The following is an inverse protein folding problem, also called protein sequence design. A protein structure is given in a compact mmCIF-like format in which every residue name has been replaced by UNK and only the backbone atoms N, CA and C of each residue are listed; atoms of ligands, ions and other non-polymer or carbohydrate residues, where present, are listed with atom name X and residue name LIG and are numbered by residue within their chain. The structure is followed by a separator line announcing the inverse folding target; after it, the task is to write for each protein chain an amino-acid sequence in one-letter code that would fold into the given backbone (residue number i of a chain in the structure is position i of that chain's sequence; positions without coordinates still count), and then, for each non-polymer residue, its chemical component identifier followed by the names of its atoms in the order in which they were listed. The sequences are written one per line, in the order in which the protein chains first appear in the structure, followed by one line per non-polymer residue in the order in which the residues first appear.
data_IF_236349893827
#
_entry.id   IF_236349893827
#
_cell.length_a   1.000
_cell.length_b   1.000
_cell.length_c   1.000
_cell.angle_alpha   90.00
_cell.angle_beta   90.00
_cell.angle_gamma   90.00
#
_symmetry.space_group_name_H-M   'P 1'
#
loop_
_entity.id
_entity.type
_entity.pdbx_description
1 polymer ?
#
# COMPACT_ATOMS: atom_id res chain seq x y z
N UNK A 1 -15.41 5.70 -8.96
CA UNK A 1 -15.87 6.83 -10.02
C UNK A 1 -15.87 7.96 -8.83
N UNK A 2 -15.94 7.77 -7.52
CA UNK A 2 -15.86 8.70 -6.24
C UNK A 2 -13.61 9.53 -6.79
N UNK A 3 -13.11 8.32 -7.05
CA UNK A 3 -11.50 9.19 -6.80
C UNK A 3 -11.57 10.08 -7.68
N UNK A 4 -11.95 9.65 -9.27
CA UNK A 4 -12.18 11.09 -10.18
C UNK A 4 -13.07 11.93 -10.05
N UNK A 5 -14.15 11.80 -9.37
CA UNK A 5 -15.42 13.00 -8.81
C UNK A 5 -14.54 13.56 -8.10
N UNK A 6 -14.29 14.01 -6.89
CA UNK A 6 -13.45 14.01 -6.11
C UNK A 6 -12.35 15.22 -6.13
N UNK A 7 -11.46 14.84 -6.89
CA UNK A 7 -9.87 15.23 -7.16
C UNK A 7 -9.80 15.98 -8.40
N UNK A 8 -8.52 16.65 -8.86
CA UNK A 8 -8.26 17.23 -9.83
C UNK A 8 -7.66 16.39 -10.52
N UNK A 9 -8.12 14.73 -10.60
CA UNK A 9 -7.25 14.37 -11.58
C UNK A 9 -8.04 13.67 -13.27
N UNK A 10 -9.04 14.43 -13.61
CA UNK A 10 -9.42 14.73 -14.57
C UNK A 10 -9.21 16.37 -14.80
N UNK A 11 -9.00 16.34 -16.61
CA UNK A 11 -9.04 17.67 -17.26
C UNK A 11 -10.93 18.03 -17.16
N UNK A 12 -11.28 18.39 -16.11
CA UNK A 12 -12.54 19.01 -16.20
C UNK A 12 -12.74 20.03 -14.90
N UNK A 13 -13.82 20.57 -15.44
CA UNK A 13 -14.58 21.73 -14.28
C UNK A 13 -14.52 20.89 -13.20
N UNK A 14 -14.30 21.39 -11.58
CA UNK A 14 -14.84 20.66 -10.77
C UNK A 14 -16.21 20.09 -10.31
N UNK A 15 -16.20 19.56 -9.57
CA UNK A 15 -17.94 19.47 -9.14
C UNK A 15 -18.93 20.95 -8.57
N UNK A 16 -20.05 21.28 -9.08
CA UNK A 16 -20.19 22.43 -7.95
C UNK A 16 -21.21 22.07 -6.83
N UNK A 17 -21.18 22.91 -6.32
CA UNK A 17 -21.79 22.86 -4.49
C UNK A 17 -23.38 22.28 -4.59
N UNK A 18 -24.02 21.39 -4.33
CA UNK A 18 -25.53 21.24 -4.12
C UNK A 18 -25.58 19.74 -4.30
N UNK A 19 -24.88 19.03 -4.26
CA UNK A 19 -24.83 17.66 -4.24
C UNK A 19 -24.83 17.31 -5.77
N UNK A 20 -24.99 16.34 -6.53
CA UNK A 20 -24.45 15.53 -8.07
C UNK A 20 -24.84 16.63 -9.33
N UNK A 21 -23.22 16.86 -9.24
CA UNK A 21 -23.46 17.77 -10.76
C UNK A 21 -22.90 16.77 -11.78
N UNK A 22 -23.88 16.87 -12.71
CA UNK A 22 -24.00 16.23 -14.11
C UNK A 22 -23.02 16.40 -15.17
N UNK A 23 -22.77 17.32 -15.01
CA UNK A 23 -22.03 18.01 -15.82
C UNK A 23 -20.37 17.15 -15.72
N UNK A 24 -20.21 17.24 -14.46
CA UNK A 24 -18.98 16.47 -13.81
C UNK A 24 -19.06 14.72 -13.99
N UNK A 25 -19.93 14.27 -13.38
CA UNK A 25 -20.62 13.13 -13.48
C UNK A 25 -20.22 12.49 -15.01
N UNK A 26 -20.74 13.40 -16.15
CA UNK A 26 -20.23 13.00 -17.74
C UNK A 26 -19.06 12.73 -17.95
N UNK A 27 -17.73 13.42 -17.62
CA UNK A 27 -16.61 13.83 -17.69
C UNK A 27 -16.38 12.81 -16.74
N UNK A 28 -16.68 12.20 -15.78
CA UNK A 28 -16.08 10.72 -14.96
C UNK A 28 -16.34 9.64 -15.49
N UNK A 29 -17.75 9.47 -16.10
CA UNK A 29 -18.13 8.22 -16.68
C UNK A 29 -17.42 8.06 -17.83
N UNK A 30 -17.07 9.09 -18.92
CA UNK A 30 -16.32 8.82 -20.07
C UNK A 30 -14.92 8.46 -19.84
N UNK A 31 -14.29 9.09 -18.54
CA UNK A 31 -12.59 8.87 -17.71
C UNK A 31 -12.54 7.19 -18.09
N UNK A 32 -14.14 6.86 -17.15
CA UNK A 32 -13.91 5.22 -16.83
C UNK A 32 -14.14 4.45 -17.99
N UNK A 33 -14.76 4.58 -18.31
CA UNK A 33 -15.35 4.07 -19.52
C UNK A 33 -13.67 3.75 -20.91
N UNK A 34 -13.27 4.92 -21.33
CA UNK A 34 -11.91 5.03 -21.91
C UNK A 34 -10.86 4.05 -21.14
N UNK A 35 -10.93 4.33 -20.08
CA UNK A 35 -9.97 3.04 -18.86
C UNK A 35 -10.44 1.77 -19.26
N UNK A 36 -11.97 1.52 -19.10
CA UNK A 36 -12.32 0.01 -19.60
C UNK A 36 -11.98 -0.34 -20.81
N UNK A 37 -11.98 0.83 -21.64
CA UNK A 37 -11.74 0.40 -23.24
C UNK A 37 -10.32 -0.45 -23.33
N UNK A 38 -9.37 0.23 -22.78
CA UNK A 38 -7.96 0.09 -22.47
C UNK A 38 -7.45 -1.14 -21.69
N UNK A 39 -7.92 -1.19 -20.61
CA UNK A 39 -8.03 -2.80 -19.34
C UNK A 39 -8.52 -3.52 -19.98
N UNK A 40 -9.59 -3.39 -20.32
CA UNK A 40 -11.21 -4.59 -20.78
C UNK A 40 -11.24 -4.44 -22.08
N UNK A 41 -10.59 -4.36 -23.66
CA UNK A 41 -11.14 -4.28 -24.50
C UNK A 41 -12.58 -5.29 -24.82
N UNK A 42 -13.16 -4.66 -25.28
CA UNK A 42 -14.49 -5.44 -26.14
C UNK A 42 -14.35 -6.05 -27.10
N UNK A 43 -15.07 -7.31 -27.34
CA UNK A 43 -14.51 -8.41 -28.86
C UNK A 43 -15.90 -7.53 -29.99
N UNK A 44 -15.02 -7.75 -31.01
CA UNK A 44 -15.67 -7.31 -32.35
C UNK A 44 -15.19 -5.78 -32.38
N UNK A 45 -14.64 -4.99 -31.80
CA UNK A 45 -14.16 -3.51 -32.07
C UNK A 45 -15.17 -2.84 -31.26
N UNK A 46 -15.80 -3.47 -30.12
CA UNK A 46 -16.91 -2.64 -29.49
C UNK A 46 -16.73 -2.05 -28.66
N UNK A 47 -17.09 -0.36 -28.00
CA UNK A 47 -16.50 0.09 -27.39
C UNK A 47 -17.24 -0.21 -25.77
N UNK A 48 -16.53 0.39 -24.83
CA UNK A 48 -17.53 -0.03 -23.36
C UNK A 48 -18.99 1.11 -23.48
N UNK A 49 -18.97 2.04 -24.28
CA UNK A 49 -19.88 3.39 -24.45
C UNK A 49 -20.93 2.64 -25.18
N UNK A 50 -21.23 1.93 -26.17
CA UNK A 50 -21.60 1.30 -27.07
C UNK A 50 -22.64 0.05 -26.10
N UNK A 51 -22.72 -0.04 -24.92
CA UNK A 51 -23.40 -1.33 -24.22
C UNK A 51 -24.70 -0.56 -23.62
N UNK A 52 -25.53 -1.74 -23.73
CA UNK A 52 -27.07 -0.97 -23.63
C UNK A 52 -27.74 -1.91 -22.29
N UNK A 53 -26.86 -2.89 -21.75
CA UNK A 53 -26.96 -3.90 -20.37
C UNK A 53 -26.00 -4.50 -20.20
N UNK A 54 -25.70 -4.74 -18.57
CA UNK A 54 -24.60 -6.38 -18.52
C UNK A 54 -24.48 -7.20 -19.40
N UNK A 55 -25.42 -7.62 -20.01
CA UNK A 55 -25.25 -8.93 -20.84
C UNK A 55 -24.62 -8.71 -22.49
N UNK A 56 -25.10 -7.56 -22.57
CA UNK A 56 -24.41 -7.00 -23.59
C UNK A 56 -22.39 -6.95 -23.62
N UNK A 57 -21.61 -7.03 -22.17
CA UNK A 57 -20.41 -7.17 -21.80
C UNK A 57 -19.83 -8.38 -22.38
N UNK A 58 -18.91 -8.31 -24.02
CA UNK A 58 -18.15 -9.24 -23.95
C UNK A 58 -16.97 -9.13 -24.05
N UNK A 59 -16.11 -9.48 -23.41
CA UNK A 59 -14.76 -9.05 -23.24
C UNK A 59 -13.54 -9.47 -24.66
N UNK A 60 -12.84 -9.25 -25.24
CA UNK A 60 -11.82 -9.64 -26.37
C UNK A 60 -11.17 -10.98 -26.00
N UNK A 61 -10.32 -11.13 -24.82
CA UNK A 61 -9.94 -11.86 -24.23
C UNK A 61 -10.95 -12.43 -22.82
N UNK A 62 -11.58 -13.53 -23.02
CA UNK A 62 -12.08 -14.51 -22.21
C UNK A 62 -12.03 -14.51 -20.75
N UNK A 63 -10.37 -14.92 -21.10
CA UNK A 63 -9.92 -14.97 -19.51
C UNK A 63 -9.70 -13.89 -18.50
N UNK A 64 -10.16 -12.78 -19.03
CA UNK A 64 -10.44 -11.13 -17.92
C UNK A 64 -11.57 -11.51 -17.48
N UNK A 65 -12.47 -12.42 -17.73
CA UNK A 65 -13.73 -12.25 -16.93
C UNK A 65 -14.13 -13.56 -15.98
N UNK A 66 -14.18 -13.55 -14.84
CA UNK A 66 -14.17 -14.39 -13.18
C UNK A 66 -15.12 -14.47 -13.15
N UNK A 67 -16.28 -13.83 -13.35
CA UNK A 67 -17.76 -14.43 -12.94
C UNK A 67 -18.35 -12.66 -12.40
N UNK A 68 -19.75 -13.34 -11.58
CA UNK A 68 -20.83 -12.42 -11.39
C UNK A 68 -20.30 -12.17 -9.70
N UNK A 69 -20.25 -10.90 -9.14
CA UNK A 69 -20.09 -10.53 -8.06
C UNK A 69 -21.74 -10.01 -7.60
N UNK A 70 -22.20 -10.19 -6.06
CA UNK A 70 -23.77 -9.44 -5.81
C UNK A 70 -23.95 -7.80 -6.50
N UNK A 71 -22.94 -7.11 -7.22
CA UNK A 71 -23.57 -6.01 -7.33
C UNK A 71 -23.11 -5.97 -9.13
N UNK A 72 -22.69 -6.95 -9.53
CA UNK A 72 -21.90 -6.65 -11.09
C UNK A 72 -21.13 -7.74 -11.29
N UNK A 73 -20.37 -7.35 -12.38
CA UNK A 73 -19.12 -8.43 -13.18
C UNK A 73 -17.99 -7.71 -12.87
N UNK A 74 -17.08 -9.58 -12.19
CA UNK A 74 -15.76 -8.84 -11.62
C UNK A 74 -14.55 -9.73 -12.98
N UNK A 75 -13.36 -8.70 -13.36
CA UNK A 75 -12.55 -8.87 -14.13
C UNK A 75 -11.25 -9.15 -13.30
N UNK A 76 -10.28 -9.19 -14.66
CA UNK A 76 -8.82 -9.16 -14.12
C UNK A 76 -8.02 -8.75 -15.13
N UNK A 77 -7.35 -7.50 -14.89
CA UNK A 77 -5.95 -7.05 -15.65
C UNK A 77 -4.54 -6.91 -14.98
N UNK A 78 -3.77 -7.37 -15.67
CA UNK A 78 -2.03 -7.74 -15.24
C UNK A 78 -2.59 -8.05 -13.32
N UNK A 79 -3.19 -9.04 -13.37
CA UNK A 79 -3.54 -9.55 -12.05
C UNK A 79 -3.96 -9.21 -11.35
N UNK A 80 -4.45 -7.23 -11.57
CA UNK A 80 -5.35 -6.88 -10.84
C UNK A 80 -6.78 -6.60 -11.13
N UNK A 81 -7.75 -6.85 -9.94
CA UNK A 81 -9.46 -7.22 -10.21
C UNK A 81 -9.69 -5.63 -10.49
N UNK A 82 -10.85 -5.74 -11.38
CA UNK A 82 -11.81 -4.57 -11.60
C UNK A 82 -13.44 -5.19 -11.81
N UNK A 83 -14.33 -4.05 -11.03
CA UNK A 83 -15.47 -4.98 -11.18
C UNK A 83 -16.22 -3.46 -11.41
N UNK A 84 -17.29 -4.08 -12.67
CA UNK A 84 -18.10 -3.05 -13.25
C UNK A 84 -19.63 -3.41 -12.18
N UNK A 85 -19.95 -2.48 -11.81
CA UNK A 85 -20.77 -2.45 -10.84
C UNK A 85 -22.25 -1.84 -11.52
N UNK A 86 -23.40 -2.55 -11.21
CA UNK A 86 -24.87 -2.41 -12.07
C UNK A 86 -26.02 -2.03 -11.26
N UNK A 87 -26.43 -0.91 -11.29
CA UNK A 87 -27.62 -0.51 -10.48
C UNK A 87 -28.61 0.70 -10.81
N UNK A 88 -29.25 0.52 -12.04
CA UNK A 88 -30.32 0.92 -12.73
C UNK A 88 -31.06 2.37 -11.69
N UNK A 89 -31.31 1.72 -10.50
CA UNK A 89 -32.12 2.27 -9.04
C UNK A 89 -31.20 3.74 -8.86
N UNK A 90 -29.58 3.17 -8.86
CA UNK A 90 -28.78 4.26 -8.29
C UNK A 90 -28.98 5.95 -8.97
N UNK A 91 -28.37 6.65 -8.56
CA UNK A 91 -28.96 8.30 -8.68
C UNK A 91 -28.05 8.71 -10.25
N UNK A 92 -26.69 7.41 -10.39
CA UNK A 92 -25.95 7.12 -11.67
C UNK A 92 -26.03 6.63 -12.34
N UNK A 93 -26.18 4.70 -12.26
CA UNK A 93 -26.91 4.04 -13.53
C UNK A 93 -28.28 4.23 -13.62
N UNK A 94 -29.28 5.15 -13.57
CA UNK A 94 -30.30 5.29 -13.83
C UNK A 94 -29.93 6.68 -15.37
N UNK A 95 -29.31 7.44 -15.45
CA UNK A 95 -29.06 8.01 -16.35
C UNK A 95 -27.76 7.63 -17.48
N UNK A 96 -26.97 6.42 -16.83
CA UNK A 96 -26.18 5.37 -17.85
C UNK A 96 -27.09 4.06 -18.35
N UNK A 97 -26.78 4.35 -20.23
CA UNK A 97 -27.47 3.24 -21.21
C UNK A 97 -27.65 1.93 -20.72
N UNK A 98 -26.60 1.77 -19.79
CA UNK A 98 -26.17 -0.03 -19.80
C UNK A 98 -26.26 -0.34 -18.07
N UNK A 99 -26.97 0.81 -17.17
CA UNK A 99 -27.07 1.10 -15.56
C UNK A 99 -25.77 0.67 -14.84
N UNK A 100 -24.79 0.91 -15.81
CA UNK A 100 -23.21 0.99 -15.39
C UNK A 100 -23.41 2.52 -13.61
N UNK A 101 -23.59 2.27 -12.29
CA UNK A 101 -23.28 2.91 -11.40
C UNK A 101 -21.73 3.39 -11.12
N UNK A 102 -20.55 2.23 -10.94
CA UNK A 102 -19.26 2.57 -10.37
C UNK A 102 -18.52 1.66 -11.19
N UNK A 103 -17.44 1.84 -10.94
CA UNK A 103 -16.23 0.70 -11.87
C UNK A 103 -14.99 0.87 -10.28
N UNK A 104 -14.69 -0.35 -9.36
CA UNK A 104 -14.48 -0.56 -8.50
C UNK A 104 -13.21 -1.13 -8.68
N UNK A 105 -12.00 -0.55 -8.27
CA UNK A 105 -10.59 -1.40 -8.50
C UNK A 105 -9.96 -1.95 -7.22
N UNK A 106 -9.31 -3.05 -7.65
CA UNK A 106 -8.36 -3.33 -6.63
C UNK A 106 -7.64 -2.53 -6.38
N UNK A 107 -7.28 -2.22 -5.29
CA UNK A 107 -5.75 -0.71 -5.43
C UNK A 107 -4.75 -0.72 -4.05
N UNK A 108 -5.49 -0.73 -3.01
CA UNK A 108 -4.22 -0.76 -1.57
C UNK A 108 -4.02 -1.96 -1.66
N UNK A 109 -3.45 -2.95 -2.17
CA UNK A 109 -3.00 -4.40 -1.86
C UNK A 109 -2.66 -4.75 -0.62
N UNK A 110 -1.51 -3.68 -0.21
CA UNK A 110 -0.98 -3.69 1.39
C UNK A 110 -0.84 -2.38 1.20
N UNK A 111 -0.63 -2.53 2.96
CA UNK A 111 -1.48 -0.97 3.98
C UNK A 111 -0.24 -1.45 4.81
N UNK A 112 0.65 -0.03 5.48
CA UNK A 112 1.88 -0.46 6.25
C UNK A 112 1.01 0.52 7.38
N UNK A 113 0.84 -0.59 8.94
CA UNK A 113 -0.34 0.26 10.03
C UNK A 113 1.25 1.25 10.22
N UNK A 114 1.50 2.04 10.59
CA UNK A 114 2.76 2.76 11.12
C UNK A 114 2.43 3.03 12.66
N UNK A 115 3.38 3.02 13.44
CA UNK A 115 4.08 3.12 14.54
C UNK A 115 5.40 3.65 14.76
N UNK A 116 5.94 4.60 13.41
CA UNK A 116 7.12 5.46 13.40
C UNK A 116 6.87 6.82 12.95
N UNK A 117 6.94 7.31 11.35
CA UNK A 117 7.13 8.44 11.75
C UNK A 117 5.97 9.29 11.20
N UNK A 118 4.87 8.17 11.36
CA UNK A 118 3.52 9.37 11.16
C UNK A 118 2.77 9.39 12.57
N UNK A 119 3.09 8.58 13.48
CA UNK A 119 2.67 8.87 14.75
C UNK A 119 3.21 9.79 15.86
N UNK A 120 2.70 10.28 16.76
CA UNK A 120 3.93 10.83 18.07
C UNK A 120 3.14 9.32 19.22
N UNK A 121 3.94 8.82 19.39
CA UNK A 121 4.18 7.83 20.65
C UNK A 121 5.02 8.00 22.09
N UNK A 122 4.97 8.85 22.64
CA UNK A 122 6.29 8.99 23.62
C UNK A 122 6.41 8.49 24.92
N UNK A 123 5.56 7.40 25.10
CA UNK A 123 5.36 6.63 26.21
C UNK A 123 4.29 5.40 26.45
N UNK A 124 3.87 4.95 27.80
CA UNK A 124 2.87 3.93 27.41
C UNK A 124 1.89 3.86 27.01
N UNK A 125 1.08 4.90 27.15
CA UNK A 125 -0.43 5.58 27.24
C UNK A 125 -0.46 5.51 25.90
N UNK A 126 0.74 6.13 25.07
CA UNK A 126 0.59 6.43 23.79
C UNK A 126 0.77 4.84 22.89
N UNK A 127 1.30 3.89 23.59
CA UNK A 127 2.03 2.92 22.89
C UNK A 127 0.89 1.62 22.79
N UNK A 128 0.24 2.10 24.17
CA UNK A 128 -1.19 1.35 24.00
C UNK A 128 -2.08 1.60 23.00
N UNK A 129 -2.51 2.75 22.85
CA UNK A 129 -3.20 3.20 21.94
C UNK A 129 -3.02 2.52 20.55
N UNK A 130 -1.74 2.93 20.55
CA UNK A 130 -1.42 2.12 18.55
C UNK A 130 -0.89 0.38 18.80
N UNK A 131 -0.94 -0.06 20.05
CA UNK A 131 -1.12 -1.46 19.89
C UNK A 131 -2.52 -2.12 19.67
N UNK A 132 -3.25 -1.11 20.72
CA UNK A 132 -4.88 -1.55 21.13
C UNK A 132 -4.99 -1.58 19.63
N UNK A 133 -4.99 -0.65 18.22
CA UNK A 133 -5.45 -0.28 17.03
C UNK A 133 -5.19 -1.60 16.32
N UNK A 134 -3.81 -1.73 16.41
CA UNK A 134 -3.09 -3.19 15.65
C UNK A 134 -3.29 -4.32 15.92
N UNK A 135 -4.24 -4.60 17.56
CA UNK A 135 -4.97 -6.05 17.90
C UNK A 135 -6.39 -5.75 16.85
N UNK A 136 -6.85 -4.58 17.28
CA UNK A 136 -8.28 -4.63 16.88
C UNK A 136 -8.52 -4.61 15.14
N UNK A 137 -7.70 -4.43 14.41
CA UNK A 137 -7.11 -4.24 13.08
C UNK A 137 -7.25 -6.01 12.70
N UNK A 138 -5.73 -6.06 13.52
CA UNK A 138 -5.68 -7.94 13.17
C UNK A 138 -7.03 -9.05 13.85
N UNK A 139 -7.54 -8.67 14.88
CA UNK A 139 -8.38 -9.64 14.99
C UNK A 139 -9.79 -9.54 14.62
N UNK A 140 -10.34 -8.40 13.64
CA UNK A 140 -11.23 -8.18 12.81
C UNK A 140 -12.19 -7.24 13.72
N UNK A 141 -12.11 -6.46 14.49
CA UNK A 141 -13.05 -5.90 15.58
C UNK A 141 -12.74 -4.54 15.48
N UNK A 142 -11.90 -3.69 14.90
CA UNK A 142 -11.37 -2.57 14.55
C UNK A 142 -12.65 -2.15 14.24
N UNK A 143 -13.47 -1.06 15.10
CA UNK A 143 -14.57 -0.16 14.43
C UNK A 143 -14.76 1.70 15.14
N UNK A 144 -14.86 2.28 14.57
CA UNK A 144 -14.89 3.61 15.05
C UNK A 144 -16.25 4.55 14.71
N UNK A 145 -16.79 5.37 15.55
CA UNK A 145 -17.98 6.37 15.27
C UNK A 145 -17.92 7.80 15.61
N UNK A 146 -18.34 8.35 14.39
CA UNK A 146 -18.26 9.97 14.27
C UNK A 146 -19.45 10.25 14.09
N UNK A 147 -18.87 11.77 13.76
CA UNK A 147 -20.63 12.32 13.52
C UNK A 147 -19.87 12.92 12.04
N UNK A 148 -21.28 12.97 11.19
CA UNK A 148 -20.92 12.84 9.50
C UNK A 148 -22.50 13.69 9.19
N UNK A 149 -22.75 15.57 9.24
CA UNK A 149 -23.88 16.10 9.05
C UNK A 149 -24.83 15.74 10.06
N UNK A 150 -24.67 15.52 11.46
CA UNK A 150 -25.07 15.48 12.47
C UNK A 150 -25.78 13.62 12.66
N UNK A 151 -25.54 13.32 11.57
CA UNK A 151 -25.89 11.74 12.07
C UNK A 151 -23.97 11.20 12.62
N UNK A 152 -24.58 10.01 13.79
CA UNK A 152 -23.53 8.91 13.93
C UNK A 152 -23.26 8.11 13.09
N UNK A 153 -22.25 7.78 12.58
CA UNK A 153 -22.18 6.80 11.32
C UNK A 153 -20.87 5.85 12.23
N UNK A 154 -21.04 4.30 12.01
CA UNK A 154 -19.93 3.19 12.65
C UNK A 154 -18.98 2.78 11.27
N UNK A 155 -17.92 2.85 11.58
CA UNK A 155 -17.01 2.47 10.34
C UNK A 155 -16.65 1.26 10.56
N UNK A 156 -16.67 -0.10 9.70
CA UNK A 156 -16.02 -1.70 10.54
C UNK A 156 -15.18 -2.17 8.99
N UNK A 157 -14.33 -2.79 9.23
CA UNK A 157 -13.74 -3.52 8.64
C UNK A 157 -14.29 -4.63 7.43
N UNK A 158 -13.88 -4.36 5.76
CA UNK A 158 -15.22 -5.09 4.76
C UNK A 158 -15.31 -6.59 5.16
N UNK A 159 -16.00 -7.06 4.41
CA UNK A 159 -16.31 -8.72 4.14
C UNK A 159 -15.49 -8.82 2.97
N UNK A 160 -14.75 -10.12 2.93
CA UNK A 160 -14.69 -11.08 1.41
C UNK A 160 -15.57 -10.57 0.07
N UNK A 161 -15.11 -10.68 -1.07
CA UNK A 161 -16.00 -10.00 -2.10
C UNK A 161 -15.96 -11.46 -2.86
N UNK A 162 -18.11 -12.02 -2.63
CA UNK A 162 -17.75 -13.38 -3.63
C UNK A 162 -17.92 -13.05 -5.18
N UNK A 163 -17.17 -13.95 -5.20
CA UNK A 163 -17.50 -13.99 -7.30
C UNK A 163 -17.75 -15.04 -7.61
N UNK A 164 -18.96 -15.46 -8.15
CA UNK A 164 -19.65 -17.37 -8.39
C UNK A 164 -19.14 -17.82 -7.14
N UNK A 165 -19.01 -19.39 -7.22
CA UNK A 165 -17.83 -19.82 -5.96
C UNK A 165 -16.96 -19.42 -5.40
N UNK A 166 -16.11 -18.34 -6.16
CA UNK A 166 -15.12 -18.14 -5.22
C UNK A 166 -15.04 -17.04 -4.54
N UNK A 167 -13.94 -16.61 -3.80
CA UNK A 167 -13.60 -15.53 -2.84
C UNK A 167 -12.36 -15.22 -3.00
N UNK A 168 -12.84 -13.73 -2.85
CA UNK A 168 -11.52 -12.31 -2.48
C UNK A 168 -11.33 -11.71 -1.49
N UNK A 169 -10.07 -11.78 -0.55
CA UNK A 169 -10.02 -10.53 0.13
C UNK A 169 -10.17 -9.15 -0.08
N UNK A 170 -11.02 -8.95 1.09
CA UNK A 170 -11.76 -7.54 0.65
C UNK A 170 -11.22 -6.59 1.24
N UNK A 171 -10.27 -6.75 1.83
CA UNK A 171 -9.17 -5.94 2.97
C UNK A 171 -7.54 -5.64 2.45
N UNK A 172 -7.08 -5.08 2.36
CA UNK A 172 -5.59 -4.74 2.46
C UNK A 172 -5.35 -5.92 2.94
N UNK A 173 -3.73 -6.33 2.68
CA UNK A 173 -2.79 -6.94 3.72
C UNK A 173 -1.80 -6.01 4.32
N UNK A 174 -1.79 -6.26 5.84
CA UNK A 174 -1.61 -5.41 6.87
C UNK A 174 0.22 -5.93 6.76
N UNK A 175 0.99 -5.27 7.01
CA UNK A 175 2.16 -5.34 7.10
C UNK A 175 2.10 -3.71 9.02
N UNK A 176 2.83 -3.90 9.63
CA UNK A 176 3.13 -3.01 11.10
C UNK A 176 4.52 -2.64 10.79
N UNK A 177 4.63 -1.07 10.71
CA UNK A 177 6.73 -0.12 10.81
C UNK A 177 6.19 -0.44 12.33
N UNK A 178 7.59 -1.02 12.88
CA UNK A 178 7.89 -0.76 13.81
C UNK A 178 8.78 0.02 13.69
N UNK A 179 9.44 0.93 15.14
CA UNK A 179 10.11 1.97 15.41
C UNK A 179 11.58 0.95 14.74
N UNK A 180 12.64 2.49 14.66
CA UNK A 180 14.03 1.50 14.07
C UNK A 180 14.30 1.35 15.30
N UNK A 181 15.95 1.11 15.62
CA UNK A 181 17.08 0.99 17.04
C UNK A 181 17.34 2.06 17.66
N UNK A 182 17.16 3.04 17.34
CA UNK A 182 17.39 4.59 18.15
C UNK A 182 16.79 4.48 19.11
N UNK A 183 15.58 4.55 19.62
CA UNK A 183 14.98 5.36 20.58
C UNK A 183 14.69 3.96 21.56
N UNK A 184 14.83 4.52 22.82
CA UNK A 184 13.93 4.08 24.08
C UNK A 184 12.91 4.47 24.40
N UNK A 185 12.18 3.82 25.58
CA UNK A 185 10.82 4.56 25.85
C UNK A 185 10.59 3.76 27.12
N UNK A 186 10.03 4.84 28.32
CA UNK A 186 9.88 4.75 29.39
C UNK A 186 8.55 3.46 29.86
N UNK A 187 8.17 2.93 29.27
CA UNK A 187 6.66 1.87 29.33
C UNK A 187 7.75 0.88 29.87
N UNK A 188 8.41 0.47 29.62
CA UNK A 188 9.51 -1.06 30.33
C UNK A 188 10.61 -0.30 30.73
N UNK A 189 10.98 -0.70 32.22
CA UNK A 189 12.14 -0.70 32.91
C UNK A 189 13.11 -1.76 32.73
N UNK A 190 14.41 -1.90 32.38
CA UNK A 190 15.60 -3.20 32.54
C UNK A 190 15.64 -3.36 33.98
N UNK A 191 16.39 -4.08 34.24
CA UNK A 191 16.86 -4.25 35.74
C UNK A 191 18.28 -3.47 35.82
N UNK A 192 18.51 -2.88 34.93
CA UNK A 192 19.68 -2.09 35.69
C UNK A 192 19.15 -0.52 35.64
N UNK A 193 17.38 -0.40 35.54
CA UNK A 193 16.86 1.36 35.67
C UNK A 193 16.78 1.36 34.07
N UNK A 194 17.31 1.57 33.39
CA UNK A 194 17.33 1.81 32.20
C UNK A 194 16.04 1.55 31.36
N UNK A 195 15.83 2.54 29.88
CA UNK A 195 14.45 2.27 29.40
C UNK A 195 14.63 0.96 28.37
N UNK A 196 13.62 0.19 28.29
CA UNK A 196 14.06 -0.25 27.04
C UNK A 196 14.03 -0.14 25.55
N UNK A 197 14.64 -0.63 24.44
CA UNK A 197 14.70 -0.22 23.31
C UNK A 197 13.28 -0.44 22.66
N UNK A 198 12.78 0.50 22.22
CA UNK A 198 11.29 0.74 21.87
C UNK A 198 11.26 -0.51 20.60
N UNK A 199 11.92 -0.56 19.45
CA UNK A 199 11.92 -1.19 19.01
C UNK A 199 12.15 -2.78 18.93
N UNK A 200 12.89 -3.09 20.38
CA UNK A 200 12.63 -4.22 20.35
C UNK A 200 11.28 -4.73 21.38
N UNK A 201 10.86 -3.93 22.16
CA UNK A 201 9.35 -3.47 22.40
C UNK A 201 8.26 -3.58 21.63
N UNK A 202 8.54 -3.29 20.43
CA UNK A 202 7.40 -3.42 19.41
C UNK A 202 7.93 -4.53 18.61
N UNK A 203 8.92 -5.18 18.32
CA UNK A 203 9.68 -6.21 17.98
C UNK A 203 8.18 -7.45 18.56
N UNK A 204 8.63 -8.14 20.17
CA UNK A 204 7.71 -8.60 20.94
C UNK A 204 6.14 -8.77 21.00
N UNK A 205 5.69 -6.70 20.78
CA UNK A 205 3.99 -6.73 21.32
C UNK A 205 3.77 -6.86 19.42
N UNK A 206 4.00 -6.17 18.43
CA UNK A 206 3.22 -6.62 17.25
C UNK A 206 3.16 -7.80 16.50
N UNK A 207 4.45 -8.91 17.09
CA UNK A 207 4.37 -10.18 16.67
C UNK A 207 3.40 -10.66 17.75
N UNK A 208 3.14 -11.07 19.37
CA UNK A 208 2.28 -11.16 19.57
C UNK A 208 0.96 -10.81 19.23
N UNK A 209 0.48 -9.33 18.66
CA UNK A 209 -0.74 -9.35 18.17
C UNK A 209 -0.91 -10.32 16.55
N UNK A 210 0.30 -10.22 15.79
CA UNK A 210 0.59 -11.23 14.91
C UNK A 210 0.31 -12.47 14.73
N UNK A 211 0.80 -12.96 15.74
CA UNK A 211 0.93 -14.38 16.18
C UNK A 211 -0.88 -14.51 16.09
N UNK A 212 -1.92 -14.05 16.73
CA UNK A 212 -3.38 -14.35 16.81
C UNK A 212 -3.79 -14.20 15.17
N UNK A 213 -3.11 -13.58 14.34
CA UNK A 213 -3.61 -14.08 12.84
C UNK A 213 -3.23 -15.61 12.34
N UNK A 214 -1.82 -15.46 12.73
CA UNK A 214 -1.23 -17.08 12.34
C UNK A 214 -1.00 -18.16 12.92
N UNK A 215 -2.70 -17.68 14.17
CA UNK A 215 -3.39 -19.07 14.74
C UNK A 215 -4.71 -19.03 14.26
N UNK A 216 -5.45 -18.05 13.71
CA UNK A 216 -6.55 -17.90 13.10
C UNK A 216 -7.37 -17.36 14.16
N UNK A 217 -6.94 -16.83 15.37
CA UNK A 217 -8.09 -16.20 16.36
C UNK A 217 -8.67 -15.00 16.07
N UNK A 218 -8.61 -14.51 15.04
CA UNK A 218 -9.44 -13.46 14.26
C UNK A 218 -10.31 -13.89 13.37
N UNK A 219 -11.72 -12.77 12.96
CA UNK A 219 -12.37 -12.58 12.38
C UNK A 219 -11.94 -13.09 10.85
N UNK A 220 -11.10 -12.62 10.23
CA UNK A 220 -10.40 -12.94 8.79
C UNK A 220 -8.95 -12.92 9.34
N UNK A 221 -8.02 -13.49 7.85
CA UNK A 221 -6.91 -13.63 8.35
C UNK A 221 -6.86 -12.48 7.56
N UNK A 222 -5.55 -11.85 7.95
CA UNK A 222 -4.68 -11.38 7.09
C UNK A 222 -3.75 -12.08 6.42
N UNK A 223 -2.77 -12.97 6.98
CA UNK A 223 -1.73 -13.54 5.85
C UNK A 223 -2.81 -14.75 5.84
N UNK A 224 -2.58 -15.39 4.45
CA UNK A 224 -3.11 -16.51 3.81
C UNK A 224 -1.81 -17.35 3.68
N UNK A 225 -0.86 -16.91 4.22
CA UNK A 225 0.55 -17.73 4.29
C UNK A 225 1.12 -17.69 5.64
N UNK A 226 0.43 -17.86 6.58
CA UNK A 226 0.72 -17.57 7.85
C UNK A 226 2.26 -16.91 8.34
N UNK A 227 2.30 -15.93 7.87
CA UNK A 227 3.06 -14.85 7.80
C UNK A 227 2.60 -13.72 8.68
N UNK A 228 3.83 -12.82 9.68
CA UNK A 228 3.50 -11.53 9.80
C UNK A 228 4.96 -11.46 9.06
N UNK A 229 4.20 -9.53 8.70
CA UNK A 229 5.05 -8.94 8.18
C UNK A 229 5.30 -7.35 8.64
N UNK A 230 6.67 -6.73 8.83
CA UNK A 230 7.32 -5.91 9.52
C UNK A 230 8.44 -5.69 8.68
N UNK A 231 7.85 -3.76 8.77
CA UNK A 231 8.72 -3.10 8.19
C UNK A 231 9.56 -2.36 8.91
N UNK A 232 10.89 -2.67 8.94
CA UNK A 232 11.84 -2.24 9.92
C UNK A 232 12.58 -1.11 8.94
N UNK A 233 12.40 0.22 9.78
CA UNK A 233 13.17 1.80 8.92
C UNK A 233 14.19 2.00 10.02
N UNK A 234 14.83 2.75 9.09
CA UNK A 234 16.39 3.40 9.39
C UNK A 234 17.72 2.62 10.32
N UNK A 235 17.80 1.61 9.27
CA UNK A 235 18.91 0.66 9.62
C UNK A 235 20.10 1.21 9.13
N UNK A 236 21.11 0.72 9.56
CA UNK A 236 22.34 1.53 8.86
C UNK A 236 23.38 0.12 8.95
N UNK A 237 23.12 -0.24 7.61
CA UNK A 237 24.47 -1.25 6.85
C UNK A 237 23.52 -2.69 7.54
N UNK A 238 24.51 -3.97 7.06
CA UNK A 238 24.22 -5.25 7.38
C UNK A 238 24.44 -5.86 8.54
N UNK A 239 24.78 -5.31 9.32
CA UNK A 239 25.17 -5.73 10.79
C UNK A 239 23.57 -5.12 11.35
N UNK A 240 22.58 -4.45 11.15
CA UNK A 240 21.68 -3.69 11.75
C UNK A 240 20.97 -4.51 11.08
N UNK A 241 20.61 -5.05 9.55
CA UNK A 241 20.03 -6.15 9.16
C UNK A 241 19.99 -7.39 9.78
N UNK A 242 21.33 -7.99 10.65
CA UNK A 242 21.93 -8.94 11.05
C UNK A 242 20.94 -9.01 12.33
N UNK A 243 21.41 -8.09 13.05
CA UNK A 243 20.73 -8.13 14.49
C UNK A 243 18.82 -8.21 14.39
N UNK A 244 17.97 -7.02 13.53
CA UNK A 244 17.00 -7.33 13.05
C UNK A 244 16.99 -8.80 12.85
N UNK A 245 17.17 -9.90 12.28
CA UNK A 245 17.20 -10.80 11.70
C UNK A 245 17.21 -11.90 13.64
N UNK A 246 18.21 -11.35 14.05
CA UNK A 246 18.78 -12.15 15.48
C UNK A 246 17.23 -11.91 16.76
N UNK A 247 16.84 -10.83 16.26
CA UNK A 247 16.02 -10.11 17.14
C UNK A 247 14.63 -10.53 16.92
N UNK A 248 14.44 -11.48 15.79
CA UNK A 248 12.81 -11.96 15.24
C UNK A 248 13.45 -13.66 15.09
N UNK A 249 14.54 -14.37 15.34
CA UNK A 249 14.53 -15.07 15.79
C UNK A 249 14.28 -15.58 17.14
N UNK A 250 14.67 -14.71 17.92
CA UNK A 250 14.38 -14.61 19.39
C UNK A 250 12.99 -14.47 19.75
N UNK A 251 12.29 -13.60 18.88
CA UNK A 251 10.70 -13.37 19.11
C UNK A 251 9.88 -14.47 18.83
N UNK A 252 10.30 -15.18 17.78
CA UNK A 252 9.36 -16.34 17.35
C UNK A 252 9.79 -17.17 18.08
N UNK A 253 11.10 -17.73 19.18
CA UNK A 253 11.13 -18.47 20.11
C UNK A 253 10.04 -18.27 21.29
N UNK A 254 10.44 -16.71 21.71
CA UNK A 254 9.77 -16.57 22.86
C UNK A 254 8.44 -16.87 22.59
N UNK A 255 7.67 -16.60 21.11
CA UNK A 255 6.35 -16.54 20.87
C UNK A 255 5.84 -17.95 20.48
N UNK A 256 6.77 -19.18 20.35
CA UNK A 256 6.71 -20.52 19.95
C UNK A 256 6.24 -20.48 18.81
N UNK A 257 6.44 -19.58 17.72
CA UNK A 257 6.41 -19.45 15.93
C UNK A 257 7.12 -20.26 15.22
N UNK A 258 7.18 -20.91 14.16
CA UNK A 258 7.93 -21.89 13.18
C UNK A 258 8.68 -20.34 12.90
N UNK A 259 9.87 -20.67 12.65
CA UNK A 259 11.38 -20.17 12.38
C UNK A 259 10.93 -19.28 10.89
N UNK A 260 11.19 -18.20 11.09
CA UNK A 260 10.79 -17.42 9.63
C UNK A 260 9.17 -16.88 9.08
N UNK A 261 8.54 -17.37 10.52
CA UNK A 261 7.29 -16.74 10.63
C UNK A 261 6.85 -15.27 10.19
N UNK A 262 8.29 -14.51 11.23
CA UNK A 262 8.02 -13.29 11.09
C UNK A 262 8.92 -12.71 9.33
N UNK A 263 8.30 -11.74 8.93
CA UNK A 263 8.94 -11.58 7.47
C UNK A 263 9.10 -9.75 7.88
N UNK A 264 10.17 -9.38 6.95
CA UNK A 264 11.02 -8.28 7.29
C UNK A 264 10.74 -7.74 5.58
N UNK A 265 10.86 -6.37 6.13
CA UNK A 265 10.38 -5.05 5.09
C UNK A 265 11.19 -3.74 5.28
N UNK A 266 12.54 -4.20 4.51
CA UNK A 266 14.20 -3.31 4.76
C UNK A 266 13.75 -2.14 4.26
N UNK A 267 13.64 -0.67 4.91
CA UNK A 267 14.31 0.55 4.42
C UNK A 267 15.42 0.51 3.76
N UNK A 268 15.23 0.82 2.50
CA UNK A 268 16.62 1.15 2.20
C UNK A 268 16.82 2.91 2.20
N UNK A 269 16.56 3.24 3.38
CA UNK A 269 16.58 4.65 3.62
C UNK A 269 17.69 5.66 4.79
N UNK A 270 18.83 4.90 4.57
CA UNK A 270 20.33 5.19 5.38
C UNK A 270 21.00 4.90 4.35
N UNK A 271 22.23 6.12 4.15
CA UNK A 271 23.54 5.81 2.93
C UNK A 271 24.19 4.59 3.29
N UNK A 272 24.41 4.21 4.51
CA UNK A 272 25.47 2.93 4.75
C UNK A 272 24.40 1.80 4.27
N UNK A 273 23.05 2.04 4.27
CA UNK A 273 22.22 0.52 3.93
C UNK A 273 22.53 0.80 2.57
N UNK A 274 22.34 1.84 1.82
CA UNK A 274 22.31 2.20 0.44
C UNK A 274 23.18 1.76 -0.05
N UNK A 275 24.51 1.85 0.43
CA UNK A 275 25.78 1.58 -0.01
C UNK A 275 26.21 -0.10 -0.35
N UNK A 276 25.70 -0.21 1.03
CA UNK A 276 26.03 -2.04 1.02
C UNK A 276 24.88 -2.92 0.78
N UNK A 277 23.66 -2.53 0.43
CA UNK A 277 22.23 -2.93 0.24
C UNK A 277 22.22 -4.39 -0.21
N UNK A 278 22.65 -5.06 -1.11
CA UNK A 278 23.31 -6.08 -1.22
C UNK A 278 23.21 -7.55 0.06
N UNK A 279 24.41 -6.96 0.83
CA UNK A 279 24.53 -7.38 2.28
C UNK A 279 23.68 -7.54 3.11
N UNK A 280 23.09 -6.09 3.08
CA UNK A 280 21.78 -6.12 4.01
C UNK A 280 20.75 -7.24 3.80
N UNK A 281 20.23 -6.81 2.85
CA UNK A 281 19.51 -8.09 1.41
C UNK A 281 19.17 -9.39 1.98
N UNK A 282 21.15 -9.95 1.89
CA UNK A 282 21.46 -11.51 2.07
C UNK A 282 21.55 -11.30 3.74
N UNK A 283 21.50 -10.46 4.45
CA UNK A 283 21.57 -10.62 5.75
C UNK A 283 19.91 -11.08 6.77
N UNK A 284 18.93 -10.98 6.03
CA UNK A 284 17.47 -11.34 5.74
C UNK A 284 16.82 -11.91 5.00
N UNK A 285 17.66 -12.69 4.04
CA UNK A 285 17.28 -13.49 2.78
C UNK A 285 15.74 -14.42 3.41
N UNK A 286 16.00 -15.27 4.27
CA UNK A 286 14.98 -16.05 4.51
C UNK A 286 13.84 -14.66 5.02
N UNK A 287 13.75 -13.70 5.50
CA UNK A 287 12.73 -13.07 6.05
C UNK A 287 12.03 -12.12 4.65
N UNK A 288 12.71 -11.29 4.01
CA UNK A 288 12.93 -9.97 3.39
C UNK A 288 11.69 -10.32 2.02
N UNK A 289 10.98 -9.32 2.34
CA UNK A 289 9.80 -9.63 1.76
C UNK A 289 9.13 -8.18 0.82
N UNK A 290 10.34 -7.25 1.08
CA UNK A 290 9.67 -5.72 1.05
C UNK A 290 11.52 -4.92 0.87
N UNK A 291 11.99 -4.65 -0.28
CA UNK A 291 12.76 -2.96 -0.11
C UNK A 291 12.09 -1.97 -0.49
N UNK A 292 12.70 -1.20 -0.06
CA UNK A 292 11.81 0.62 -0.54
C UNK A 292 13.10 1.45 -0.45
N UNK A 293 12.65 2.81 -1.75
CA UNK A 293 13.09 3.54 -1.36
C UNK A 293 13.07 4.90 -0.38
N UNK A 294 13.09 5.23 0.95
CA UNK A 294 12.36 5.98 1.53
C UNK A 294 13.42 7.36 1.91
N UNK A 295 13.18 8.16 0.19
CA UNK A 295 14.31 9.26 -0.16
C UNK A 295 13.88 10.42 0.72
N UNK A 296 13.05 10.61 1.23
CA UNK A 296 13.04 11.48 2.37
C UNK A 296 14.17 11.34 3.53
N UNK A 297 14.15 10.31 4.30
CA UNK A 297 15.17 10.27 5.43
C UNK A 297 16.55 9.82 4.64
N UNK A 298 16.38 9.27 3.69
CA UNK A 298 17.11 9.04 2.42
C UNK A 298 18.50 10.44 2.64
N UNK A 299 17.56 11.30 2.19
CA UNK A 299 18.16 12.58 1.99
C UNK A 299 18.30 13.59 3.30
N UNK A 300 17.58 13.26 4.28
CA UNK A 300 18.25 13.97 5.76
C UNK A 300 20.00 13.25 6.07
N UNK A 301 19.89 11.51 6.04
CA UNK A 301 21.02 11.60 6.42
C UNK A 301 22.14 11.69 5.28
N UNK A 302 22.04 11.80 4.18
CA UNK A 302 22.82 12.17 2.91
C UNK A 302 23.58 13.39 3.64
N UNK A 303 22.49 14.38 3.94
CA UNK A 303 23.12 16.21 4.44
C UNK A 303 23.69 15.44 6.22
N UNK A 304 23.17 14.83 7.00
CA UNK A 304 23.93 14.87 8.32
C UNK A 304 25.13 13.82 8.08
N UNK A 305 25.70 13.11 7.13
CA UNK A 305 26.78 11.80 6.83
C UNK A 305 27.68 13.28 6.51
N UNK A 306 27.45 14.14 5.21
CA UNK A 306 28.48 15.26 4.73
C UNK A 306 28.48 16.70 5.24
N UNK A 307 28.02 16.34 6.28
CA UNK A 307 27.45 17.86 7.32
C UNK A 307 28.84 18.87 7.58
N UNK A 308 29.97 18.36 7.61
CA UNK A 308 31.33 18.48 7.40
C UNK A 308 32.37 18.49 5.80
N UNK A 309 31.87 18.35 4.72
CA UNK A 309 32.19 18.78 4.00
C UNK A 309 31.66 20.04 3.45
N UNK A 310 30.61 20.41 3.82
CA UNK A 310 30.37 21.94 3.15
C UNK A 310 29.11 22.12 2.48
N UNK A 311 28.60 23.10 2.32
CA UNK A 311 26.79 23.62 1.72
C UNK A 311 26.51 22.88 1.11
N UNK A 312 25.14 22.04 1.33
CA UNK A 312 24.36 21.48 0.35
C UNK A 312 23.69 22.21 -0.47
N UNK A 313 23.48 21.84 -1.80
CA UNK A 313 22.24 22.52 -2.78
C UNK A 313 20.93 22.55 -1.86
N UNK A 314 19.99 23.18 -2.56
CA UNK A 314 18.92 23.54 -2.26
C UNK A 314 17.86 22.31 -2.18
N UNK A 315 16.72 22.19 -1.30
CA UNK A 315 15.91 20.79 -0.86
C UNK A 315 15.14 20.68 -2.43
N UNK A 316 14.95 21.97 -3.29
CA UNK A 316 14.40 21.50 -4.42
C UNK A 316 15.43 20.82 -5.31
N UNK A 317 16.45 21.26 -5.53
CA UNK A 317 17.33 20.55 -6.29
C UNK A 317 17.69 19.51 -6.08
N UNK A 318 17.77 19.07 -5.02
CA UNK A 318 18.19 17.39 -4.26
C UNK A 318 17.20 16.03 -5.38
N UNK A 319 16.11 16.73 -5.69
CA UNK A 319 15.71 15.75 -6.76
C UNK A 319 16.24 15.51 -8.17
N UNK A 320 16.91 16.28 -8.64
CA UNK A 320 17.76 15.95 -10.28
C UNK A 320 19.02 15.59 -9.76
N UNK A 321 19.68 15.35 -8.21
CA UNK A 321 20.95 15.05 -8.01
C UNK A 321 21.27 13.77 -8.82
N UNK A 322 22.95 13.57 -8.43
CA UNK A 322 22.98 12.29 -9.29
C UNK A 322 22.80 11.00 -8.78
N UNK A 323 23.24 11.43 -7.31
CA UNK A 323 23.41 10.69 -6.13
C UNK A 323 22.04 10.01 -5.78
N UNK A 324 20.57 10.76 -5.40
CA UNK A 324 19.38 10.39 -5.41
C UNK A 324 18.84 9.22 -6.56
N UNK A 325 19.38 9.57 -8.28
CA UNK A 325 19.21 8.80 -9.28
C UNK A 325 19.85 7.59 -8.91
N UNK A 326 21.24 7.62 -8.85
CA UNK A 326 21.48 6.58 -8.70
C UNK A 326 21.39 5.69 -7.41
N UNK A 327 20.74 5.95 -6.19
CA UNK A 327 20.23 5.51 -5.23
C UNK A 327 18.97 4.44 -5.70
N UNK A 328 17.64 5.04 -6.22
CA UNK A 328 16.67 4.88 -6.89
C UNK A 328 16.99 3.91 -8.07
N UNK A 329 17.99 3.77 -8.82
CA UNK A 329 18.43 3.02 -9.52
C UNK A 329 18.60 1.59 -9.17
N UNK A 330 20.00 1.43 -8.02
CA UNK A 330 20.48 0.74 -7.52
C UNK A 330 19.60 -0.32 -6.25
N UNK A 331 18.33 0.50 -5.94
CA UNK A 331 17.67 -0.58 -5.17
C UNK A 331 16.84 -1.36 -6.17
N UNK A 332 16.01 -0.85 -6.81
CA UNK A 332 15.73 -1.83 -8.10
C UNK A 332 16.97 -3.00 -8.67
N UNK A 333 18.12 -2.49 -9.35
CA UNK A 333 18.93 -3.10 -9.63
C UNK A 333 19.24 -4.20 -8.99
N UNK A 334 19.42 -4.11 -7.68
CA UNK A 334 20.16 -5.07 -6.30
C UNK A 334 18.86 -5.91 -6.49
N UNK A 335 17.86 -5.41 -5.72
CA UNK A 335 16.65 -6.63 -5.94
C UNK A 335 16.30 -7.70 -6.72
N UNK A 336 16.16 -6.86 -7.89
CA UNK A 336 15.95 -7.84 -9.20
C UNK A 336 17.11 -9.21 -9.22
N UNK A 337 18.78 -8.47 -9.28
CA UNK A 337 19.73 -9.34 -8.95
C UNK A 337 19.70 -10.47 -7.52
N UNK A 338 18.99 -10.00 -6.82
CA UNK A 338 18.78 -10.81 -5.42
C UNK A 338 17.78 -11.58 -5.37
N UNK A 339 17.16 -11.68 -6.71
CA UNK A 339 15.83 -12.67 -7.47
C UNK A 339 14.27 -12.22 -6.42
N UNK A 340 14.55 -10.79 -5.92
CA UNK A 340 12.99 -10.32 -5.05
C UNK A 340 11.82 -10.82 -6.00
N UNK A 341 12.08 -10.46 -7.49
CA UNK A 341 10.65 -10.61 -8.68
C UNK A 341 10.08 -11.71 -7.89
N UNK A 342 8.76 -11.52 -7.82
CA UNK A 342 7.72 -12.75 -7.72
C UNK A 342 7.53 -13.15 -6.30
N UNK A 343 9.15 -12.54 -5.16
CA UNK A 343 8.75 -13.25 -4.08
C UNK A 343 8.70 -12.27 -3.00
N UNK A 344 9.03 -10.94 -3.33
CA UNK A 344 9.02 -9.54 -2.07
C UNK A 344 8.81 -8.10 -3.37
N UNK A 345 8.44 -6.91 -2.74
CA UNK A 345 8.45 -6.10 -3.13
C UNK A 345 9.27 -5.12 -3.34
N UNK A 346 9.34 -4.63 -4.71
CA UNK A 346 10.63 -3.66 -4.43
C UNK A 346 9.61 -2.17 -5.18
N UNK A 347 10.01 -1.48 -3.47
CA UNK A 347 9.09 -0.29 -3.65
C UNK A 347 9.97 0.98 -3.90
N UNK A 348 9.52 1.85 -3.84
CA UNK A 348 9.05 3.52 -4.10
C UNK A 348 8.72 4.53 -3.54
N UNK A 349 9.36 5.76 -2.98
CA UNK A 349 8.27 6.60 -2.18
C UNK A 349 6.90 6.71 -2.31
N UNK A 350 7.00 8.34 -1.31
CA UNK A 350 5.46 8.54 -1.02
C UNK A 350 5.08 9.38 -2.15
N UNK A 351 3.49 9.79 -2.43
CA UNK A 351 3.58 11.04 -3.21
C UNK A 351 3.08 11.58 -2.00
N UNK A 352 3.94 13.04 -1.90
CA UNK A 352 3.59 13.47 -0.85
C UNK A 352 2.87 15.20 -1.04
N UNK A 353 2.09 15.12 -2.40
CA UNK A 353 1.01 16.09 -2.49
C UNK A 353 -0.44 16.00 -2.34
N UNK A 354 -1.18 15.42 -1.36
CA UNK A 354 -2.57 14.96 -1.68
C UNK A 354 -3.54 15.10 -2.91
N UNK A 355 -3.50 16.94 -2.75
CA UNK A 355 -4.35 16.79 -3.79
C UNK A 355 -4.07 17.57 -5.15
N UNK A 356 -2.51 17.36 -5.18
CA UNK A 356 -2.44 17.15 -6.78
C UNK A 356 -2.31 15.61 -7.76
N UNK A 357 -3.63 15.43 -7.62
CA UNK A 357 -3.93 13.99 -8.43
C UNK A 357 -3.53 14.12 -9.43
N UNK A 358 -3.78 15.18 -10.27
CA UNK A 358 -3.69 15.06 -11.95
C UNK A 358 -2.05 14.96 -11.71
N UNK A 359 -1.06 15.77 -11.01
CA UNK A 359 0.38 15.77 -11.23
C UNK A 359 0.59 14.08 -10.76
N UNK A 360 0.29 13.55 -9.92
CA UNK A 360 0.38 12.18 -9.84
C UNK A 360 0.21 11.47 -10.74
N UNK A 361 -0.70 11.81 -11.11
CA UNK A 361 -1.16 10.57 -12.54
C UNK A 361 -0.33 10.94 -13.79
N UNK A 362 0.31 12.27 -13.64
CA UNK A 362 1.33 12.24 -14.82
C UNK A 362 2.53 11.51 -14.52
N UNK A 363 2.78 11.62 -13.25
CA UNK A 363 4.51 11.40 -12.76
C UNK A 363 4.89 9.74 -12.12
N UNK A 364 3.37 9.52 -11.38
CA UNK A 364 4.07 8.64 -10.94
C UNK A 364 4.33 6.68 -11.61
N UNK A 365 3.48 6.79 -12.52
CA UNK A 365 3.99 6.03 -13.60
C UNK A 365 5.15 5.62 -13.90
N UNK A 366 6.36 7.00 -13.37
CA UNK A 366 8.07 6.78 -13.55
C UNK A 366 8.39 5.46 -12.23
N UNK A 367 7.29 5.12 -11.59
CA UNK A 367 8.03 4.22 -10.46
C UNK A 367 7.91 2.92 -10.98
N UNK A 368 6.77 2.37 -11.77
CA UNK A 368 6.76 1.43 -12.43
C UNK A 368 7.31 0.80 -13.33
N UNK A 369 7.55 2.34 -14.21
CA UNK A 369 8.54 2.55 -16.15
C UNK A 369 9.82 1.58 -15.31
N UNK A 370 10.03 2.33 -13.63
CA UNK A 370 11.58 2.05 -12.99
C UNK A 370 11.73 0.54 -12.55
N UNK A 371 10.59 -0.33 -12.68
CA UNK A 371 10.70 -1.61 -12.37
C UNK A 371 10.48 -1.83 -10.80
N UNK A 372 9.58 -1.01 -10.29
CA UNK A 372 8.58 -0.74 -8.75
C UNK A 372 7.29 -1.50 -9.16
N UNK A 373 7.43 -2.87 -8.22
CA UNK A 373 6.19 -3.57 -8.50
C UNK A 373 4.98 -2.91 -7.28
N UNK A 374 5.58 -1.90 -6.47
CA UNK A 374 4.31 -0.84 -5.49
C UNK A 374 5.47 0.10 -5.01
N UNK A 375 4.23 1.24 -4.75
CA UNK A 375 4.76 2.46 -4.97
C UNK A 375 4.07 3.34 -3.35
N UNK A 376 4.11 3.88 -2.64
CA UNK A 376 3.67 4.65 -1.61
C UNK A 376 2.95 5.59 -2.16
N UNK A 377 1.50 5.84 -1.48
CA UNK A 377 -0.02 6.32 -1.92
C UNK A 377 -0.24 6.99 -0.34
N UNK A 378 -1.20 8.26 -0.57
CA UNK A 378 -0.70 8.51 1.14
C UNK A 378 -2.61 8.94 1.25
N UNK A 379 -3.62 8.16 0.42
CA UNK A 379 -4.60 7.83 1.19
C UNK A 379 -5.09 7.20 -0.06
N UNK A 380 -6.66 6.07 0.16
CA UNK A 380 -7.62 5.35 0.02
C UNK A 380 -7.71 5.89 -1.62
N UNK A 381 -7.98 7.46 -1.66
CA UNK A 381 -8.18 8.34 -3.57
C UNK A 381 -7.02 7.91 -3.83
N UNK A 382 -6.06 8.25 -3.76
CA UNK A 382 -4.09 7.92 -4.07
C UNK A 382 -4.36 6.46 -4.89
N UNK A 383 -4.89 5.79 -3.89
CA UNK A 383 -4.64 4.29 -4.06
C UNK A 383 -5.19 3.66 -5.38
N UNK A 384 -6.38 4.17 -5.22
CA UNK A 384 -7.71 3.91 -6.88
C UNK A 384 -6.92 4.49 -8.14
N UNK A 385 -6.62 5.74 -7.80
CA UNK A 385 -6.14 6.38 -9.37
C UNK A 385 -4.70 5.61 -9.44
N UNK A 386 -3.76 5.29 -8.87
CA UNK A 386 -2.47 4.86 -8.64
C UNK A 386 -2.66 3.60 -9.02
N UNK A 387 -4.11 2.76 -9.07
CA UNK A 387 -4.06 1.77 -9.40
C UNK A 387 -3.92 1.14 -11.42
N UNK A 388 -4.81 2.43 -11.83
CA UNK A 388 -4.45 2.95 -13.29
C UNK A 388 -3.46 2.91 -13.70
N UNK A 389 -2.13 3.08 -12.83
CA UNK A 389 -0.87 2.58 -14.05
C UNK A 389 -0.73 1.62 -13.94
N UNK A 390 -0.85 0.52 -12.53
CA UNK A 390 -0.71 -0.82 -13.22
C UNK A 390 -1.11 -1.49 -14.13
N UNK A 391 -2.50 -1.58 -14.50
CA UNK A 391 -3.48 -1.38 -15.31
C UNK A 391 -2.81 -1.00 -16.91
N UNK A 392 -2.25 -0.08 -16.73
CA UNK A 392 -1.81 0.20 -18.22
C UNK A 392 -0.35 -0.08 -18.45
N UNK A 393 0.66 -0.50 -17.98
CA UNK A 393 1.67 -0.83 -17.75
C UNK A 393 1.90 -2.59 -16.90
N UNK A 394 2.30 -3.47 -17.35
CA UNK A 394 2.20 -4.71 -17.01
C UNK A 394 3.88 -4.40 -16.14
N UNK A 395 4.57 -4.49 -14.88
CA UNK A 395 5.48 -4.04 -13.97
C UNK A 395 6.57 -5.31 -13.92
N UNK A 396 6.03 -6.79 -14.22
CA UNK A 396 6.84 -7.84 -14.01
C UNK A 396 7.07 -8.28 -15.77
N UNK A 397 6.60 -7.59 -16.60
CA UNK A 397 7.10 -7.56 -17.89
C UNK A 397 8.17 -6.58 -18.48
N UNK A 398 8.58 -6.14 -17.67
CA UNK A 398 9.34 -4.38 -17.85
C UNK A 398 10.63 -4.51 -17.04
#
# INVERSE_FOLDING_TARGET
YDAFYGTDALDAAPARPGGYDKERGTAVIAAARAFLDQALPLAGGKTWNELTGPDDVAIADPGQHLGKTARGQMFVNNGLHIEVVFDPASSVGRDDRAGIADVVLESALTTIVDLEDSVAAVDAADKLAAYRNWLGVIRGDLEDTFDKGGRQMTRRLNDDVHIGDGTLPGRSLLFVRNVGHLMTNPAIRLPDGSEIPEGIMDAVITSAVGAQDVRGLGRWKNSRAGSIYIVKPKQHGPEECGFTNDLFDAVEDLLELPRHTIKVGVMDEERRTSANLAACIEAVKNRIVFINTGFLDRTGDEIHTSMQAGPMIRKAEMKTSAWLQAYEARNVAIGLRHGLSGRAQIGKGMWAAPDMMRDMMAQKIGHLQAGANTAWVPSPTAATLHALHYHKLDVFAR
#
